data_IF_934558829277
#
_entry.id   IF_934558829277
#
_cell.length_a   1.000
_cell.length_b   1.000
_cell.length_c   1.000
_cell.angle_alpha   90.00
_cell.angle_beta   90.00
_cell.angle_gamma   90.00
#
_symmetry.space_group_name_H-M   'P 1'
#
loop_
_entity.id
_entity.type
_entity.pdbx_description
1 polymer ?
#
# COMPACT_ATOMS: atom_id res chain seq x y z
N UNK A 1 -0.99 -37.63 72.89
CA UNK A 1 -0.15 -37.53 71.15
C UNK A 1 -0.87 -36.25 70.59
N UNK A 2 -0.26 -35.04 70.55
CA UNK A 2 -1.25 -33.71 70.42
C UNK A 2 -1.07 -33.59 69.34
N UNK A 3 -2.07 -33.07 68.70
CA UNK A 3 -3.06 -32.32 66.86
C UNK A 3 -2.38 -31.30 67.41
N UNK A 4 -1.83 -30.31 66.61
CA UNK A 4 -1.84 -28.97 66.55
C UNK A 4 -2.54 -29.01 65.01
N UNK A 5 -3.65 -28.57 65.08
CA UNK A 5 -4.50 -27.48 63.93
C UNK A 5 -4.05 -25.96 63.74
N UNK A 6 -3.30 -26.67 62.62
CA UNK A 6 -2.63 -24.57 61.64
C UNK A 6 -4.14 -24.20 61.40
N UNK A 7 -4.40 -23.09 61.53
CA UNK A 7 -5.51 -22.17 60.83
C UNK A 7 -4.67 -21.62 59.64
N UNK A 8 -4.78 -21.88 58.21
CA UNK A 8 -5.43 -21.25 57.09
C UNK A 8 -5.57 -20.37 57.06
N UNK A 9 -5.82 -19.10 57.32
CA UNK A 9 -6.02 -17.76 56.75
C UNK A 9 -6.02 -17.99 55.10
N UNK A 10 -7.37 -18.19 54.50
CA UNK A 10 -7.29 -18.08 52.84
C UNK A 10 -7.68 -15.92 52.74
N UNK A 11 -6.37 -16.03 52.23
CA UNK A 11 -6.35 -14.31 51.61
C UNK A 11 -7.03 -14.72 50.07
N UNK A 12 -8.38 -14.01 50.20
CA UNK A 12 -8.97 -13.94 48.98
C UNK A 12 -8.18 -12.79 47.97
N UNK A 13 -7.06 -13.68 47.11
CA UNK A 13 -6.69 -12.46 45.95
C UNK A 13 -7.86 -11.88 45.14
N UNK A 14 -8.33 -10.50 45.20
CA UNK A 14 -9.22 -9.67 44.54
C UNK A 14 -8.69 -9.58 43.01
N UNK A 15 -9.38 -11.18 42.17
CA UNK A 15 -8.73 -11.20 40.75
C UNK A 15 -8.80 -9.70 40.06
N UNK A 16 -7.73 -9.11 39.83
CA UNK A 16 -7.96 -8.42 38.59
C UNK A 16 -8.50 -8.69 37.24
N UNK A 17 -9.78 -8.17 37.18
CA UNK A 17 -10.18 -8.47 35.80
C UNK A 17 -9.62 -8.19 34.80
N UNK A 18 -8.76 -8.27 34.25
CA UNK A 18 -8.15 -7.89 33.19
C UNK A 18 -9.40 -7.80 32.01
N UNK A 19 -9.69 -6.22 31.65
CA UNK A 19 -10.97 -6.24 30.75
C UNK A 19 -10.56 -7.32 29.65
N UNK A 20 -11.14 -7.68 28.86
CA UNK A 20 -11.24 -8.17 27.66
C UNK A 20 -10.04 -7.30 26.29
N UNK A 21 -9.56 -7.85 25.84
CA UNK A 21 -9.02 -7.03 24.62
C UNK A 21 -9.81 -6.50 23.55
N UNK A 22 -9.73 -5.10 23.64
CA UNK A 22 -10.84 -4.42 22.87
C UNK A 22 -10.63 -5.15 21.24
N UNK A 23 -12.19 -5.11 20.69
CA UNK A 23 -12.05 -5.60 18.89
C UNK A 23 -10.68 -4.76 18.48
N UNK A 24 -10.25 -5.10 17.12
CA UNK A 24 -10.13 -4.02 16.09
C UNK A 24 -11.01 -3.15 15.83
N UNK A 25 -12.19 -3.61 15.17
CA UNK A 25 -13.55 -2.32 14.92
C UNK A 25 -13.61 -1.55 16.09
N UNK A 26 -13.63 -1.85 17.44
CA UNK A 26 -14.54 -0.89 18.82
C UNK A 26 -12.73 -0.14 18.83
N UNK A 27 -11.35 -0.58 18.44
CA UNK A 27 -10.21 0.24 18.61
C UNK A 27 -10.74 1.60 17.50
N UNK A 28 -11.11 1.18 16.54
CA UNK A 28 -11.15 2.12 15.43
C UNK A 28 -12.09 2.86 15.28
N UNK A 29 -13.27 2.31 15.92
CA UNK A 29 -14.44 3.30 15.78
C UNK A 29 -14.00 4.49 17.06
N UNK A 30 -13.33 3.95 18.61
CA UNK A 30 -13.25 4.81 19.73
C UNK A 30 -12.37 5.98 18.63
N UNK A 31 -11.34 5.58 17.80
CA UNK A 31 -9.73 6.25 17.69
C UNK A 31 -10.74 7.44 16.40
N UNK A 32 -11.67 6.95 15.82
CA UNK A 32 -12.19 7.96 14.95
C UNK A 32 -13.59 8.61 15.30
N UNK A 33 -14.23 8.44 16.45
CA UNK A 33 -14.93 9.44 17.14
C UNK A 33 -13.89 10.71 17.61
N UNK A 34 -12.49 10.00 18.14
CA UNK A 34 -11.80 11.28 18.76
C UNK A 34 -11.26 12.16 17.95
N UNK A 35 -11.14 11.89 16.94
CA UNK A 35 -10.70 12.48 15.23
C UNK A 35 -11.26 13.65 14.61
N UNK A 36 -10.38 14.57 15.02
CA UNK A 36 -11.01 16.01 14.27
C UNK A 36 -11.35 16.17 12.60
N UNK A 37 -11.83 16.70 12.05
CA UNK A 37 -11.87 16.61 10.62
C UNK A 37 -10.59 16.34 9.71
N UNK A 38 -9.73 17.78 10.27
CA UNK A 38 -8.10 17.76 9.70
C UNK A 38 -7.39 16.27 10.29
N UNK A 39 -7.74 16.01 10.99
CA UNK A 39 -7.26 14.73 11.60
C UNK A 39 -7.09 13.44 10.91
N UNK A 40 -8.36 13.15 10.31
CA UNK A 40 -9.26 12.10 9.41
C UNK A 40 -8.33 12.78 8.08
N UNK A 41 -8.69 14.04 7.64
CA UNK A 41 -8.05 14.25 5.88
C UNK A 41 -6.21 13.94 6.06
N UNK A 42 -5.87 14.10 7.31
CA UNK A 42 -3.92 14.14 7.82
C UNK A 42 -4.07 12.86 7.55
N UNK A 43 -4.96 11.42 7.51
CA UNK A 43 -4.43 10.11 7.82
C UNK A 43 -4.29 9.95 5.90
N UNK A 44 -4.67 10.77 4.91
CA UNK A 44 -4.92 10.29 3.89
C UNK A 44 -3.93 10.70 3.13
N UNK A 45 -2.97 11.79 3.68
CA UNK A 45 -1.89 12.68 3.19
C UNK A 45 -0.75 11.74 3.52
N UNK A 46 0.03 11.34 2.23
CA UNK A 46 1.20 10.69 2.28
C UNK A 46 2.14 11.24 1.34
N UNK A 47 2.87 12.23 1.66
CA UNK A 47 4.04 13.46 1.85
C UNK A 47 5.57 12.53 1.47
N UNK A 48 6.58 13.25 0.50
CA UNK A 48 7.97 12.48 0.65
C UNK A 48 8.32 13.22 1.95
N UNK A 49 9.54 12.80 2.37
CA UNK A 49 10.16 13.16 3.16
C UNK A 49 11.29 14.40 2.77
N UNK A 50 10.99 15.01 1.60
CA UNK A 50 11.87 15.89 1.66
C UNK A 50 13.33 15.73 1.25
N UNK A 51 13.63 14.09 2.00
CA UNK A 51 15.05 13.87 1.19
C UNK A 51 15.40 13.04 0.02
N UNK A 52 14.51 13.60 -0.94
CA UNK A 52 14.77 13.22 -2.41
C UNK A 52 14.65 14.11 -3.22
N UNK A 53 15.66 13.66 -3.96
CA UNK A 53 16.04 14.89 -5.21
C UNK A 53 15.43 14.14 -6.53
N UNK A 54 14.31 13.67 -6.92
CA UNK A 54 13.78 13.16 -7.75
C UNK A 54 12.36 13.92 -7.63
N UNK A 55 11.90 14.58 -7.93
CA UNK A 55 10.08 14.92 -7.82
C UNK A 55 9.94 16.58 -7.17
N UNK A 56 8.84 17.36 -7.91
CA UNK A 56 8.66 18.25 -7.16
C UNK A 56 7.91 19.22 -5.91
N UNK A 57 7.61 18.21 -4.99
CA UNK A 57 6.94 17.85 -3.84
C UNK A 57 8.36 18.06 -2.59
N UNK A 58 8.11 19.36 -3.01
CA UNK A 58 9.04 20.53 -1.21
C UNK A 58 8.13 20.41 -0.09
N UNK A 59 8.54 19.31 0.86
CA UNK A 59 7.71 19.25 2.16
C UNK A 59 8.68 19.67 2.85
N UNK A 60 8.57 20.91 3.02
CA UNK A 60 8.49 22.07 4.32
C UNK A 60 7.56 22.18 5.00
N UNK A 61 7.98 21.12 6.51
CA UNK A 61 7.81 21.60 7.63
C UNK A 61 6.82 19.86 7.85
N UNK A 62 7.68 19.19 7.58
CA UNK A 62 6.68 17.72 7.53
C UNK A 62 6.94 17.26 9.05
N UNK A 63 7.92 17.65 9.43
CA UNK A 63 7.80 17.39 11.66
C UNK A 63 6.97 18.38 12.34
N UNK A 64 6.55 19.37 11.82
CA UNK A 64 5.12 20.32 12.18
C UNK A 64 3.94 19.37 11.48
N UNK A 65 3.43 19.05 10.38
CA UNK A 65 2.57 18.38 9.65
C UNK A 65 2.18 17.05 10.88
N UNK A 66 3.29 16.56 10.93
CA UNK A 66 3.41 15.28 11.53
C UNK A 66 2.42 15.23 12.89
N UNK A 67 3.23 16.26 13.73
CA UNK A 67 3.01 16.78 15.69
C UNK A 67 1.90 17.42 15.33
N UNK A 68 0.81 18.17 14.38
CA UNK A 68 -0.48 18.05 14.17
C UNK A 68 -1.16 16.97 13.66
N UNK A 69 -1.46 15.73 13.29
CA UNK A 69 -1.62 15.25 12.98
C UNK A 69 -1.83 14.93 11.30
N UNK A 70 -1.54 15.90 10.43
CA UNK A 70 -1.68 16.11 9.22
C UNK A 70 -1.29 14.96 8.43
N UNK A 71 -0.77 13.95 8.70
CA UNK A 71 0.37 12.88 8.11
C UNK A 71 0.02 11.68 8.42
N UNK A 72 -0.87 10.56 7.57
CA UNK A 72 -0.45 9.13 7.74
C UNK A 72 0.07 8.24 7.47
N UNK A 73 1.54 8.56 6.36
CA UNK A 73 2.33 7.86 6.51
C UNK A 73 3.59 8.95 5.74
N UNK A 74 4.81 8.30 5.27
CA UNK A 74 5.87 9.25 4.28
C UNK A 74 6.38 7.86 3.27
N UNK A 75 6.25 8.04 2.14
CA UNK A 75 7.38 7.67 0.91
C UNK A 75 8.91 8.13 1.05
N UNK A 76 9.97 7.55 0.25
CA UNK A 76 10.79 7.11 0.04
C UNK A 76 11.82 8.24 1.22
N UNK A 77 11.57 7.74 1.90
CA UNK A 77 12.60 8.02 3.51
C UNK A 77 13.55 6.68 3.86
N UNK A 78 15.01 7.43 4.08
CA UNK A 78 15.50 6.13 4.51
C UNK A 78 16.19 6.47 5.34
N UNK A 79 16.91 5.52 6.15
CA UNK A 79 17.90 5.72 7.46
C UNK A 79 17.24 4.58 8.42
N UNK A 80 17.27 4.61 9.42
CA UNK A 80 16.83 3.77 10.47
C UNK A 80 16.64 5.17 11.72
N UNK A 81 17.47 5.89 11.43
CA UNK A 81 17.62 7.26 12.46
C UNK A 81 16.57 7.97 11.95
N UNK A 82 16.56 8.31 11.00
CA UNK A 82 15.64 9.38 10.49
C UNK A 82 14.05 8.58 10.29
N UNK A 83 14.33 7.49 10.25
CA UNK A 83 12.59 6.51 9.97
C UNK A 83 12.59 7.04 11.88
N UNK A 84 13.26 6.81 12.46
CA UNK A 84 12.30 6.47 14.11
C UNK A 84 12.67 8.13 15.10
N UNK A 85 13.32 9.27 14.26
CA UNK A 85 12.95 10.40 14.73
C UNK A 85 11.57 10.84 14.32
N UNK A 86 11.05 10.48 12.91
CA UNK A 86 10.00 10.75 12.35
C UNK A 86 8.70 10.11 13.44
N UNK A 87 8.95 9.20 13.28
CA UNK A 87 7.86 7.89 14.27
C UNK A 87 7.97 8.49 15.63
N UNK A 88 8.95 8.80 16.43
CA UNK A 88 8.79 9.23 17.48
C UNK A 88 8.00 10.86 17.39
N UNK A 89 8.08 11.56 16.94
CA UNK A 89 7.06 12.59 16.61
C UNK A 89 5.87 12.58 16.74
N UNK A 90 5.18 11.35 15.93
CA UNK A 90 4.46 10.75 15.31
C UNK A 90 3.68 10.16 16.55
N UNK A 91 4.38 9.47 17.52
CA UNK A 91 3.69 8.92 18.90
C UNK A 91 3.75 9.18 20.07
N UNK A 92 4.40 10.15 20.00
CA UNK A 92 5.14 10.96 21.37
C UNK A 92 4.35 12.65 21.50
N UNK A 93 4.61 13.25 20.27
CA UNK A 93 4.16 14.56 20.21
C UNK A 93 2.64 14.70 19.42
N UNK A 94 2.28 14.02 18.62
CA UNK A 94 0.77 14.72 18.06
C UNK A 94 -0.27 13.78 19.31
N UNK A 95 -1.36 14.59 19.17
CA UNK A 95 -2.57 14.04 20.29
C UNK A 95 -2.87 13.07 20.14
N UNK A 96 -3.00 12.10 18.54
CA UNK A 96 -3.64 10.86 19.13
C UNK A 96 -2.23 10.02 18.69
N UNK A 97 -1.08 10.11 18.99
CA UNK A 97 -0.27 8.92 19.10
C UNK A 97 -0.26 7.89 17.41
N UNK A 98 -0.68 8.14 16.19
CA UNK A 98 -0.98 7.27 15.40
C UNK A 98 0.48 7.31 14.84
N UNK A 99 0.98 5.70 14.48
CA UNK A 99 2.57 5.91 14.12
C UNK A 99 1.85 6.13 12.29
N UNK A 100 3.09 6.07 11.72
CA UNK A 100 3.37 6.61 10.70
C UNK A 100 3.77 5.20 9.46
N UNK A 101 2.78 5.11 8.41
CA UNK A 101 3.32 4.19 7.49
C UNK A 101 4.68 4.55 6.62
N UNK A 102 5.63 3.79 6.65
CA UNK A 102 6.89 4.09 5.83
C UNK A 102 6.66 3.52 4.53
N UNK A 103 6.43 3.83 3.29
CA UNK A 103 6.47 3.28 1.90
C UNK A 103 7.94 3.68 0.96
N UNK A 104 8.45 2.76 0.31
CA UNK A 104 9.14 2.89 -0.60
C UNK A 104 8.63 1.70 -1.81
N UNK A 105 9.72 1.96 -2.81
CA UNK A 105 9.46 1.47 -4.04
C UNK A 105 11.00 0.03 -3.65
N UNK A 106 9.84 -1.17 -3.20
CA UNK A 106 11.32 -2.47 -3.16
C UNK A 106 11.05 -2.90 -4.43
N UNK A 107 10.79 -2.87 -6.16
CA UNK A 107 10.40 -3.81 -6.76
C UNK A 107 11.28 -5.13 -7.15
N UNK A 108 12.54 -4.43 -7.06
CA UNK A 108 13.45 -5.57 -7.23
C UNK A 108 14.74 -5.91 -6.51
N UNK A 109 14.37 -6.10 -4.91
CA UNK A 109 14.97 -6.33 -4.18
C UNK A 109 15.45 -4.49 -3.12
N UNK A 110 16.21 -4.54 -2.02
CA UNK A 110 16.50 -3.36 -1.23
C UNK A 110 17.97 -2.76 -1.24
N UNK A 111 18.49 -3.48 -0.30
CA UNK A 111 20.10 -3.16 -0.51
C UNK A 111 20.71 -4.65 -1.28
N UNK A 112 20.22 -5.91 -1.35
CA UNK A 112 20.32 -6.65 -2.45
C UNK A 112 20.06 -6.31 -3.54
N UNK A 113 20.24 -6.06 -5.00
CA UNK A 113 19.92 -5.81 -6.12
C UNK A 113 19.47 -7.09 -6.95
N UNK A 114 18.26 -7.52 -6.86
CA UNK A 114 17.99 -8.64 -7.80
C UNK A 114 17.97 -8.45 -9.51
N UNK A 115 17.61 -9.35 -10.42
CA UNK A 115 17.69 -8.92 -11.51
C UNK A 115 16.22 -7.86 -11.29
N UNK A 116 15.99 -7.49 -12.71
CA UNK A 116 14.51 -6.82 -12.93
C UNK A 116 13.23 -7.83 -13.07
N UNK A 117 12.45 -7.17 -12.55
CA UNK A 117 11.03 -8.35 -12.81
C UNK A 117 11.07 -8.69 -14.10
N UNK A 118 11.18 -8.42 -15.32
CA UNK A 118 11.17 -8.98 -16.38
C UNK A 118 12.17 -10.08 -16.10
N UNK A 119 13.47 -9.70 -16.28
CA UNK A 119 14.32 -10.89 -16.23
C UNK A 119 13.80 -11.94 -15.12
N UNK A 120 13.42 -11.98 -13.98
CA UNK A 120 12.87 -12.38 -12.62
C UNK A 120 12.08 -13.19 -13.52
N UNK A 121 10.85 -12.76 -14.28
CA UNK A 121 9.81 -13.82 -14.78
C UNK A 121 9.94 -14.88 -15.49
N UNK A 122 11.64 -14.14 -16.55
CA UNK A 122 12.03 -15.60 -17.38
C UNK A 122 12.45 -16.82 -16.19
N UNK A 123 12.51 -16.51 -15.79
CA UNK A 123 12.84 -17.96 -14.75
C UNK A 123 12.06 -18.89 -14.89
N UNK A 124 11.01 -18.52 -14.56
CA UNK A 124 9.02 -19.07 -14.54
C UNK A 124 9.25 -20.34 -13.23
N UNK A 125 10.53 -19.87 -12.02
CA UNK A 125 10.81 -20.31 -11.08
C UNK A 125 9.86 -19.72 -9.63
N UNK A 126 8.64 -19.65 -9.22
CA UNK A 126 8.01 -18.87 -8.39
C UNK A 126 8.81 -19.14 -6.96
N UNK A 127 8.87 -19.97 -6.40
CA UNK A 127 9.42 -20.07 -5.23
C UNK A 127 10.98 -19.13 -4.84
N UNK A 128 11.71 -19.20 -6.07
CA UNK A 128 12.79 -18.23 -5.99
C UNK A 128 12.20 -16.42 -6.24
N UNK A 129 11.32 -16.22 -6.68
CA UNK A 129 10.75 -15.01 -7.03
C UNK A 129 10.03 -15.00 -5.16
N UNK A 130 9.42 -15.90 -4.77
CA UNK A 130 9.20 -15.51 -3.46
C UNK A 130 10.08 -14.99 -2.75
N UNK A 131 11.29 -16.31 -2.78
CA UNK A 131 11.98 -15.96 -1.95
C UNK A 131 13.17 -14.28 -1.95
N UNK A 132 12.80 -14.05 -3.29
CA UNK A 132 13.75 -12.77 -3.85
C UNK A 132 12.73 -11.37 -2.83
N UNK A 133 11.65 -11.59 -2.90
CA UNK A 133 10.61 -10.58 -2.02
C UNK A 133 10.62 -10.97 -0.90
N UNK A 134 11.07 -12.06 -0.04
CA UNK A 134 11.23 -12.18 1.17
C UNK A 134 12.53 -11.62 1.96
N UNK A 135 13.46 -11.46 1.07
CA UNK A 135 14.65 -11.21 1.27
C UNK A 135 14.32 -9.33 1.40
N UNK A 136 14.26 -8.73 0.26
CA UNK A 136 13.80 -7.67 0.03
C UNK A 136 12.83 -7.09 1.35
N UNK A 137 12.01 -7.73 1.84
CA UNK A 137 11.28 -7.41 3.08
C UNK A 137 12.01 -7.17 4.30
N UNK A 138 12.93 -8.40 4.27
CA UNK A 138 13.85 -8.45 5.09
C UNK A 138 14.65 -7.35 5.48
N UNK A 139 15.31 -6.72 4.85
CA UNK A 139 16.21 -5.73 3.68
C UNK A 139 15.42 -4.66 4.24
N UNK A 140 14.49 -4.27 3.67
CA UNK A 140 13.51 -3.14 4.02
C UNK A 140 12.86 -2.69 5.40
N UNK A 141 12.60 -3.72 6.39
CA UNK A 141 12.06 -3.77 7.37
C UNK A 141 12.88 -3.73 8.45
N UNK A 142 13.97 -4.12 8.23
CA UNK A 142 15.76 -3.94 8.94
C UNK A 142 15.88 -2.17 9.03
N UNK A 143 15.67 -0.64 7.88
CA UNK A 143 15.50 0.30 8.13
C UNK A 143 14.47 0.71 8.44
N UNK A 144 13.67 0.12 8.57
CA UNK A 144 11.95 0.22 9.75
C UNK A 144 10.85 0.96 8.19
N UNK A 145 11.30 0.41 7.02
CA UNK A 145 10.21 0.65 5.79
C UNK A 145 9.27 -0.74 6.49
N UNK A 146 7.96 -0.24 6.16
CA UNK A 146 7.07 -1.28 6.03
C UNK A 146 5.91 -1.47 5.67
N UNK A 147 6.17 -0.79 4.37
CA UNK A 147 5.52 -0.79 3.26
C UNK A 147 6.11 -0.58 1.72
N UNK A 148 5.88 -1.52 0.77
CA UNK A 148 6.58 -1.36 0.01
C UNK A 148 5.55 -1.10 -1.23
N UNK A 149 5.80 -0.41 -2.87
CA UNK A 149 5.20 -0.42 -3.57
C UNK A 149 5.56 -1.23 -4.91
N UNK A 150 5.20 -2.48 -4.33
CA UNK A 150 5.37 -3.99 -5.01
C UNK A 150 4.33 -4.78 -4.69
N UNK A 151 3.96 -6.58 -5.76
CA UNK A 151 4.26 -6.19 -6.99
C UNK A 151 4.08 -5.00 -8.18
N UNK A 152 4.24 -4.32 -8.79
CA UNK A 152 4.02 -3.95 -10.66
C UNK A 152 3.50 -5.61 -11.01
N UNK A 153 2.12 -5.57 -11.53
CA UNK A 153 1.53 -6.52 -12.49
C UNK A 153 1.21 -6.23 -13.88
N UNK A 154 1.09 -4.98 -14.24
CA UNK A 154 0.86 -4.47 -15.43
C UNK A 154 1.33 -5.10 -16.69
N UNK A 155 0.12 -5.99 -17.29
CA UNK A 155 0.48 -7.07 -18.52
C UNK A 155 0.93 -5.71 -19.26
N UNK A 156 2.28 -5.71 -19.97
CA UNK A 156 3.03 -4.89 -21.34
C UNK A 156 2.56 -5.94 -22.24
N UNK A 157 2.12 -5.75 -23.74
CA UNK A 157 2.34 -6.25 -25.19
C UNK A 157 3.14 -5.14 -25.82
N UNK A 158 2.96 -3.45 -25.80
CA UNK A 158 3.83 -2.59 -26.27
C UNK A 158 5.21 -2.56 -25.89
N UNK A 159 6.47 -2.87 -27.04
CA UNK A 159 7.44 -2.54 -26.01
C UNK A 159 7.83 -0.90 -26.13
N UNK A 160 6.97 -0.24 -26.44
CA UNK A 160 7.56 0.60 -26.18
C UNK A 160 7.05 1.34 -25.33
N UNK A 161 6.40 0.75 -24.49
CA UNK A 161 6.00 1.24 -23.06
C UNK A 161 7.50 1.60 -22.40
N UNK A 162 7.83 2.65 -21.45
CA UNK A 162 8.48 2.93 -20.74
C UNK A 162 9.31 2.10 -19.55
N UNK A 163 7.54 1.41 -18.94
CA UNK A 163 7.77 0.33 -17.53
C UNK A 163 7.82 -1.06 -18.03
N UNK A 164 8.13 -1.50 -19.02
CA UNK A 164 8.22 -2.99 -19.12
C UNK A 164 9.16 -3.56 -18.30
N UNK A 165 10.15 -3.14 -18.18
CA UNK A 165 11.09 -4.14 -17.31
C UNK A 165 10.98 -4.03 -15.77
N UNK A 166 9.37 -3.48 -15.23
CA UNK A 166 9.05 -3.12 -14.14
C UNK A 166 8.33 -4.42 -13.44
N UNK A 167 7.59 -5.04 -14.97
CA UNK A 167 6.55 -6.30 -14.85
C UNK A 167 7.15 -7.41 -15.10
N UNK A 168 6.04 -8.39 -15.36
CA UNK A 168 6.33 -9.69 -15.57
C UNK A 168 6.29 -9.83 -17.01
N UNK A 169 5.83 -9.12 -17.73
CA UNK A 169 5.78 -9.36 -19.43
C UNK A 169 4.21 -9.45 -19.96
N UNK A 170 3.71 -10.29 -20.95
CA UNK A 170 2.54 -10.38 -21.50
C UNK A 170 1.22 -11.11 -21.12
N UNK A 171 1.73 -12.31 -20.52
CA UNK A 171 1.03 -13.12 -19.89
C UNK A 171 0.58 -13.25 -18.67
N UNK A 172 -1.21 -13.37 -18.85
CA UNK A 172 -1.97 -12.66 -17.93
C UNK A 172 -1.37 -14.17 -16.71
N UNK A 173 -1.27 -15.47 -17.17
CA UNK A 173 -1.15 -16.43 -16.20
C UNK A 173 0.06 -16.77 -15.65
N UNK A 174 0.87 -16.34 -16.29
CA UNK A 174 2.30 -15.91 -15.54
C UNK A 174 2.82 -14.98 -14.70
N UNK A 175 2.21 -13.53 -14.94
CA UNK A 175 1.54 -12.26 -14.06
C UNK A 175 1.06 -12.95 -12.59
N UNK A 176 -0.20 -13.16 -12.71
CA UNK A 176 -0.75 -14.00 -11.72
C UNK A 176 0.00 -14.95 -10.83
N UNK A 177 0.82 -15.47 -11.31
CA UNK A 177 1.31 -16.62 -10.68
C UNK A 177 2.50 -15.86 -9.62
N UNK A 178 3.32 -14.53 -10.43
CA UNK A 178 4.44 -13.93 -10.08
C UNK A 178 3.41 -13.29 -9.00
N UNK A 179 2.38 -12.65 -9.46
CA UNK A 179 1.73 -11.44 -8.22
C UNK A 179 1.70 -12.08 -7.04
N UNK A 180 0.89 -14.04 -6.66
CA UNK A 180 1.02 -14.13 -5.81
C UNK A 180 2.53 -14.28 -5.21
N UNK A 181 3.13 -15.21 -5.58
CA UNK A 181 4.77 -15.58 -4.93
C UNK A 181 5.33 -13.98 -4.26
N UNK A 182 5.27 -12.79 -4.99
CA UNK A 182 5.58 -11.89 -4.20
C UNK A 182 4.96 -11.29 -3.12
N UNK A 183 3.71 -11.22 -3.16
CA UNK A 183 2.42 -10.78 -2.06
C UNK A 183 3.02 -11.62 -0.91
N UNK A 184 2.87 -12.71 -1.29
CA UNK A 184 3.10 -14.24 -0.07
C UNK A 184 4.53 -13.57 0.43
N UNK A 185 5.95 -13.08 -0.79
CA UNK A 185 7.25 -12.92 -0.09
C UNK A 185 7.08 -11.71 0.96
N UNK A 186 6.32 -10.63 0.35
CA UNK A 186 6.89 -9.41 1.11
C UNK A 186 6.21 -9.52 2.24
N UNK A 187 4.83 -9.97 2.73
CA UNK A 187 3.69 -10.01 3.28
C UNK A 187 4.22 -11.21 4.60
N UNK A 188 4.71 -12.35 3.81
CA UNK A 188 4.81 -13.42 4.63
C UNK A 188 3.22 -14.23 5.43
N UNK A 189 3.11 -14.54 6.21
CA UNK A 189 1.96 -15.16 6.71
C UNK A 189 1.51 -14.18 7.75
N UNK A 190 2.37 -13.34 8.29
CA UNK A 190 1.69 -12.31 10.14
C UNK A 190 2.63 -11.29 9.38
N UNK A 191 1.89 -9.69 9.16
CA UNK A 191 2.65 -8.83 9.42
C UNK A 191 2.75 -8.08 10.38
N UNK A 192 2.66 -9.10 11.46
CA UNK A 192 3.03 -7.93 12.85
C UNK A 192 4.44 -8.90 12.95
N UNK A 193 5.34 -9.54 12.27
CA UNK A 193 6.42 -9.91 12.15
C UNK A 193 7.76 -8.60 11.90
N UNK A 194 8.46 -8.60 12.70
CA UNK A 194 9.72 -7.72 12.08
C UNK A 194 10.56 -7.49 10.95
N UNK A 195 10.07 -8.73 9.68
CA UNK A 195 10.79 -9.42 9.01
C UNK A 195 9.68 -9.41 7.48
N UNK A 196 8.61 -8.63 7.36
CA UNK A 196 7.61 -8.70 6.83
C UNK A 196 7.29 -7.02 6.28
N UNK A 197 6.89 -6.65 5.07
CA UNK A 197 6.34 -5.71 5.08
C UNK A 197 5.13 -5.57 4.29
N UNK A 198 4.19 -5.05 4.26
CA UNK A 198 2.59 -4.55 3.31
C UNK A 198 3.10 -4.20 1.64
N UNK A 199 2.42 -5.13 1.12
CA UNK A 199 2.32 -5.24 -0.17
C UNK A 199 1.42 -4.18 -0.88
N UNK A 200 1.93 -3.57 -2.43
CA UNK A 200 0.91 -2.71 -2.74
C UNK A 200 0.80 -3.21 -4.07
N UNK A 201 -0.10 -3.91 -4.89
CA UNK A 201 -0.47 -3.87 -6.30
C UNK A 201 -0.79 -3.13 -6.98
N UNK A 202 0.26 -2.66 -8.15
CA UNK A 202 -0.06 -1.54 -8.84
C UNK A 202 0.20 -2.27 -10.35
N UNK A 203 -0.01 -0.92 -11.25
CA UNK A 203 -1.09 -0.03 -10.98
C UNK A 203 -2.51 -0.37 -12.26
N UNK A 204 -3.52 0.06 -10.59
CA UNK A 204 -4.62 -0.48 -11.12
C UNK A 204 -5.59 0.67 -11.80
N UNK A 205 -6.32 0.37 -12.92
CA UNK A 205 -5.63 -0.65 -13.71
C UNK A 205 -5.09 -0.42 -15.14
N UNK A 206 -4.75 -1.24 -15.77
CA UNK A 206 -4.66 -1.30 -17.31
C UNK A 206 -3.38 -0.42 -17.85
N UNK A 207 -2.73 0.08 -16.87
CA UNK A 207 -0.97 0.81 -17.30
C UNK A 207 -0.54 0.61 -18.17
N UNK A 208 -0.09 -1.04 -18.54
CA UNK A 208 0.64 -1.79 -19.13
C UNK A 208 0.00 -1.24 -20.68
N UNK A 209 -1.03 -1.39 -21.19
CA UNK A 209 -1.84 -1.13 -22.63
C UNK A 209 -2.32 -0.24 -23.06
N UNK A 210 -1.13 1.51 -22.76
CA UNK A 210 -1.88 2.87 -23.50
C UNK A 210 -1.80 2.63 -24.57
N UNK A 211 -2.30 3.79 -25.33
CA UNK A 211 -2.40 4.38 -26.78
C UNK A 211 -0.98 4.12 -27.30
N UNK A 212 -0.69 3.52 -28.34
CA UNK A 212 1.01 3.84 -29.03
C UNK A 212 1.91 3.68 -27.83
N UNK A 213 2.11 2.93 -26.86
CA UNK A 213 2.89 2.69 -25.89
C UNK A 213 3.60 4.33 -24.54
N UNK A 214 2.22 4.95 -25.34
CA UNK A 214 2.91 6.44 -24.44
C UNK A 214 2.33 6.23 -22.59
N UNK A 215 3.42 6.74 -22.20
CA UNK A 215 2.68 6.46 -20.49
C UNK A 215 1.92 7.89 -20.64
N UNK A 216 1.35 7.56 -19.36
CA UNK A 216 0.14 8.36 -18.95
C UNK A 216 -1.28 8.30 -20.01
N UNK A 217 -1.34 7.64 -20.95
CA UNK A 217 -2.53 8.33 -22.37
C UNK A 217 -3.61 7.17 -22.22
N UNK A 218 -4.79 7.44 -22.83
CA UNK A 218 -5.82 6.79 -22.70
C UNK A 218 -5.66 5.05 -23.28
N UNK A 219 -6.64 4.27 -22.69
CA UNK A 219 -6.76 2.83 -22.72
C UNK A 219 -8.26 2.66 -23.28
N UNK A 220 -8.11 2.47 -24.80
CA UNK A 220 -9.57 1.81 -24.90
C UNK A 220 -9.43 0.26 -25.32
N UNK A 221 -10.30 -0.59 -24.82
CA UNK A 221 -10.73 -2.09 -25.18
C UNK A 221 -12.20 -2.61 -24.59
N UNK A 222 -12.36 -3.25 -24.71
CA UNK A 222 -13.83 -4.13 -23.79
C UNK A 222 -13.43 -4.70 -23.46
N UNK A 223 -14.14 -4.42 -22.15
CA UNK A 223 -14.64 -4.91 -20.61
C UNK A 223 -14.21 -6.55 -20.94
N UNK A 224 -14.48 -7.54 -21.98
CA UNK A 224 -13.97 -8.64 -22.05
C UNK A 224 -12.63 -9.13 -21.71
N UNK A 225 -12.19 -7.82 -22.65
CA UNK A 225 -10.27 -7.96 -23.00
C UNK A 225 -10.21 -7.63 -20.88
N UNK A 226 -10.49 -6.73 -21.07
CA UNK A 226 -9.88 -6.22 -19.81
C UNK A 226 -10.06 -7.35 -18.48
N UNK A 227 -10.87 -8.27 -18.66
CA UNK A 227 -11.35 -9.43 -17.31
C UNK A 227 -10.57 -10.63 -17.67
N UNK A 228 -10.26 -10.86 -19.21
CA UNK A 228 -9.57 -12.11 -19.48
C UNK A 228 -8.41 -12.39 -19.29
N UNK A 229 -7.44 -11.00 -19.83
CA UNK A 229 -5.89 -10.31 -20.13
C UNK A 229 -5.43 -9.63 -19.65
N UNK A 230 -6.09 -8.90 -18.66
CA UNK A 230 -5.43 -7.70 -17.81
C UNK A 230 -5.75 -7.66 -16.17
N UNK A 231 -7.29 -7.75 -16.19
CA UNK A 231 -7.46 -7.61 -14.09
C UNK A 231 -6.76 -9.56 -14.01
N UNK A 232 -6.71 -10.34 -14.58
CA UNK A 232 -6.54 -11.49 -13.84
C UNK A 232 -4.74 -11.53 -12.69
N UNK A 233 -3.54 -10.84 -13.25
CA UNK A 233 -2.76 -10.62 -12.04
C UNK A 233 -3.45 -9.69 -10.86
N UNK A 234 -3.52 -8.79 -10.83
CA UNK A 234 -4.32 -7.65 -10.35
C UNK A 234 -5.31 -8.21 -8.90
N UNK A 235 -6.39 -9.11 -9.53
CA UNK A 235 -7.19 -10.07 -8.88
C UNK A 235 -6.26 -11.51 -7.88
N UNK A 236 -5.24 -12.17 -8.90
CA UNK A 236 -4.44 -13.02 -8.04
C UNK A 236 -3.46 -12.00 -6.93
N UNK A 237 -3.13 -11.20 -6.83
CA UNK A 237 -2.76 -10.46 -5.93
C UNK A 237 -4.00 -10.00 -4.74
N UNK A 238 -5.23 -9.72 -5.32
CA UNK A 238 -5.95 -9.05 -4.05
C UNK A 238 -6.27 -10.92 -3.91
N UNK A 239 -6.45 -12.12 -3.91
CA UNK A 239 -6.61 -13.50 -3.63
C UNK A 239 -5.40 -13.70 -2.93
N UNK A 240 -4.33 -13.16 -2.80
CA UNK A 240 -3.28 -13.51 -1.89
C UNK A 240 -3.05 -12.85 -1.31
N UNK A 241 -4.10 -11.73 -0.60
CA UNK A 241 -4.38 -10.89 0.67
C UNK A 241 -3.41 -9.75 0.79
N UNK A 242 -2.86 -9.09 -0.57
CA UNK A 242 -2.31 -8.35 -0.80
C UNK A 242 -3.09 -6.96 0.24
N UNK A 243 -1.68 -6.09 0.89
CA UNK A 243 -2.95 -5.39 1.70
C UNK A 243 -3.09 -3.69 1.45
N UNK A 244 -2.51 -3.20 -0.30
CA UNK A 244 -2.81 -1.90 -0.68
C UNK A 244 -3.04 -1.87 -2.15
N UNK A 245 -3.76 -1.11 -2.88
CA UNK A 245 -3.48 -1.43 -4.26
C UNK A 245 -3.21 0.35 -4.50
N UNK A 246 -2.68 0.67 -5.84
CA UNK A 246 -2.20 1.52 -6.50
C UNK A 246 -2.76 1.96 -7.59
N UNK A 247 -3.41 3.30 -7.63
CA UNK A 247 -4.46 3.28 -8.27
C UNK A 247 -3.46 3.97 -10.04
N UNK A 248 -3.66 3.65 -11.33
CA UNK A 248 -3.22 4.03 -12.18
C UNK A 248 -3.71 5.45 -12.51
N UNK A 249 -2.59 6.33 -13.48
CA UNK A 249 -2.73 7.38 -14.16
C UNK A 249 -3.53 7.36 -15.54
N UNK A 250 -3.43 6.15 -16.29
CA UNK A 250 -4.13 6.49 -17.56
C UNK A 250 -6.10 6.27 -17.23
N UNK A 251 -6.00 6.59 -18.22
CA UNK A 251 -7.81 6.96 -18.47
C UNK A 251 -8.11 5.78 -19.11
N UNK A 252 -9.43 5.10 -18.78
CA UNK A 252 -10.14 3.95 -19.10
C UNK A 252 -11.27 4.37 -19.40
N UNK A 253 -12.30 4.24 -21.04
CA UNK A 253 -13.30 4.69 -20.75
C UNK A 253 -13.50 6.56 -20.93
N UNK A 254 -12.30 7.36 -21.36
CA UNK A 254 -12.19 8.45 -21.02
C UNK A 254 -12.11 9.44 -19.27
N UNK A 255 -12.05 8.23 -18.60
CA UNK A 255 -12.28 8.38 -16.78
C UNK A 255 -10.71 8.09 -16.26
N UNK A 256 -9.97 9.25 -15.69
CA UNK A 256 -8.45 8.58 -15.02
C UNK A 256 -8.98 7.73 -13.94
N UNK A 257 -8.40 6.34 -13.94
CA UNK A 257 -8.17 5.21 -12.93
C UNK A 257 -8.36 5.70 -11.61
N UNK A 258 -8.12 6.71 -10.93
CA UNK A 258 -8.22 7.28 -9.92
C UNK A 258 -9.38 7.83 -9.60
N UNK A 259 -10.01 8.67 -10.32
CA UNK A 259 -11.48 9.10 -10.28
C UNK A 259 -12.58 7.86 -10.83
N UNK A 260 -12.20 6.56 -11.21
CA UNK A 260 -13.08 5.85 -12.01
C UNK A 260 -13.45 4.93 -10.83
N UNK A 261 -14.84 5.06 -10.40
CA UNK A 261 -15.85 4.86 -9.94
C UNK A 261 -16.34 3.45 -10.02
N UNK A 262 -16.22 2.78 -10.82
CA UNK A 262 -16.44 1.77 -11.78
C UNK A 262 -14.93 0.71 -11.29
N UNK A 263 -14.40 1.31 -11.63
CA UNK A 263 -13.02 0.39 -11.07
C UNK A 263 -12.42 0.07 -9.85
N UNK A 264 -12.21 1.20 -8.71
CA UNK A 264 -12.44 1.02 -7.60
C UNK A 264 -13.52 0.63 -6.62
N UNK A 265 -14.47 0.88 -6.83
CA UNK A 265 -15.80 0.58 -6.23
C UNK A 265 -16.43 -1.05 -6.78
N UNK A 266 -16.83 -0.96 -8.14
CA UNK A 266 -17.76 -1.99 -8.01
C UNK A 266 -16.89 -2.98 -8.47
N UNK A 267 -15.84 -2.87 -9.16
CA UNK A 267 -14.86 -3.87 -10.13
C UNK A 267 -14.10 -4.33 -8.31
N UNK A 268 -13.14 -3.70 -7.95
CA UNK A 268 -12.36 -3.68 -6.95
C UNK A 268 -12.46 -4.49 -5.58
N UNK A 269 -13.99 -2.97 -5.00
CA UNK A 269 -14.28 -3.72 -3.84
C UNK A 269 -15.61 -4.22 -3.33
N UNK A 270 -16.51 -4.60 -4.01
CA UNK A 270 -17.64 -5.00 -4.45
C UNK A 270 -17.42 -6.40 -5.24
N UNK A 271 -17.22 -6.46 -6.23
CA UNK A 271 -16.63 -7.72 -7.19
C UNK A 271 -15.89 -8.72 -6.04
N UNK A 272 -14.64 -8.46 -6.42
CA UNK A 272 -13.19 -8.92 -5.86
C UNK A 272 -13.13 -8.66 -4.69
N UNK A 273 -14.07 -8.03 -3.31
CA UNK A 273 -14.08 -7.94 -2.11
C UNK A 273 -12.61 -7.50 -1.26
N UNK A 274 -11.78 -6.64 -1.55
CA UNK A 274 -10.98 -6.73 -1.75
C UNK A 274 -11.07 -5.34 -0.06
N UNK A 275 -10.84 -5.52 0.39
CA UNK A 275 -10.65 -5.19 2.23
C UNK A 275 -9.44 -4.54 2.55
N UNK A 276 -8.34 -4.38 2.00
CA UNK A 276 -7.08 -3.30 2.12
C UNK A 276 -8.16 -1.55 1.68
N UNK A 277 -6.64 -1.20 1.95
CA UNK A 277 -6.26 0.61 1.14
C UNK A 277 -6.07 1.15 -0.60
N UNK A 278 -6.87 1.57 -0.96
CA UNK A 278 -6.20 2.25 -1.89
C UNK A 278 -5.94 3.90 -2.03
N UNK A 279 -4.26 3.23 -2.62
CA UNK A 279 -3.24 4.50 -2.49
C UNK A 279 -3.33 5.47 -4.07
N UNK A 280 -3.10 6.79 -4.50
CA UNK A 280 -2.49 7.01 -5.79
C UNK A 280 -1.21 6.66 -6.26
N UNK A 281 -1.12 6.95 -7.48
CA UNK A 281 0.45 6.51 -7.56
C UNK A 281 0.58 8.16 -7.68
N UNK A 282 1.89 8.40 -7.48
CA UNK A 282 2.76 9.91 -7.23
C UNK A 282 2.26 11.13 -7.90
N UNK A 283 1.16 12.43 -7.66
CA UNK A 283 0.62 13.05 -7.89
C UNK A 283 -1.00 12.92 -9.00
N UNK A 284 -1.32 11.50 -8.62
CA UNK A 284 -2.15 10.73 -9.67
C UNK A 284 -3.82 11.63 -8.87
N UNK A 285 -3.68 12.54 -8.00
CA UNK A 285 -5.10 13.38 -7.77
C UNK A 285 -4.75 14.49 -8.92
N UNK A 286 -4.06 15.80 -9.18
CA UNK A 286 -3.40 16.52 -10.01
C UNK A 286 -3.36 16.38 -11.24
N UNK A 287 -2.55 14.81 -11.53
CA UNK A 287 -3.10 14.64 -12.98
C UNK A 287 -4.33 14.59 -13.75
N UNK A 288 -5.30 14.08 -12.74
CA UNK A 288 -6.90 14.67 -13.20
C UNK A 288 -7.34 15.72 -13.97
N UNK A 289 -6.37 16.79 -13.40
CA UNK A 289 -6.76 18.27 -14.03
C UNK A 289 -6.45 18.71 -15.19
N UNK A 290 -5.28 18.03 -15.73
CA UNK A 290 -5.30 17.70 -16.69
C UNK A 290 -5.40 16.76 -17.94
N UNK A 291 -6.13 16.14 -17.52
CA UNK A 291 -7.51 15.31 -18.07
C UNK A 291 -8.44 15.68 -18.29
N UNK A 292 -8.26 17.38 -17.91
CA UNK A 292 -9.94 17.91 -17.84
C UNK A 292 -11.17 17.49 -16.65
N UNK A 293 -10.87 16.85 -16.25
CA UNK A 293 -12.02 16.29 -15.43
C UNK A 293 -12.42 17.47 -13.86
N UNK A 294 -11.88 18.55 -14.40
CA UNK A 294 -11.75 19.69 -12.99
C UNK A 294 -10.77 20.43 -12.67
N UNK A 295 -10.92 21.37 -11.24
CA UNK A 295 -10.20 21.64 -10.60
C UNK A 295 -9.49 20.86 -9.41
N UNK A 296 -8.57 21.33 -8.83
CA UNK A 296 -8.04 20.56 -7.78
C UNK A 296 -9.19 19.85 -6.76
N UNK A 297 -9.58 20.73 -6.31
CA UNK A 297 -11.16 20.54 -5.39
C UNK A 297 -12.09 19.42 -5.86
N UNK A 298 -12.85 19.74 -7.67
CA UNK A 298 -13.30 18.67 -8.16
C UNK A 298 -12.55 17.50 -8.02
N UNK A 299 -11.77 17.34 -8.60
CA UNK A 299 -10.76 16.26 -8.80
C UNK A 299 -10.46 15.18 -7.33
N UNK A 300 -10.44 16.05 -6.61
CA UNK A 300 -10.34 15.36 -5.20
C UNK A 300 -11.34 14.89 -4.83
N UNK A 301 -12.24 15.18 -4.79
CA UNK A 301 -13.93 14.87 -4.48
C UNK A 301 -13.99 13.48 -5.42
N UNK A 302 -13.97 13.49 -6.42
CA UNK A 302 -13.97 12.72 -7.49
C UNK A 302 -12.94 11.40 -7.00
N UNK A 303 -12.16 11.48 -6.57
CA UNK A 303 -11.47 10.12 -6.31
C UNK A 303 -11.30 9.58 -5.00
N UNK A 304 -11.72 10.87 -4.18
CA UNK A 304 -12.19 10.17 -2.65
C UNK A 304 -13.47 9.39 -3.16
N UNK A 305 -14.84 9.69 -3.73
CA UNK A 305 -15.73 9.37 -4.08
C UNK A 305 -15.69 8.06 -4.90
N UNK A 306 -14.58 7.68 -5.21
CA UNK A 306 -14.23 6.53 -6.04
C UNK A 306 -13.82 5.47 -5.58
N UNK A 307 -13.30 5.82 -3.59
CA UNK A 307 -12.63 4.86 -3.31
C UNK A 307 -11.13 5.08 -3.05
N UNK A 308 -10.98 5.87 -3.40
CA UNK A 308 -9.29 6.29 -3.18
C UNK A 308 -8.81 7.04 -1.75
N UNK A 309 -8.13 6.33 -0.57
CA UNK A 309 -8.05 6.14 0.36
C UNK A 309 -6.65 7.08 0.87
N UNK A 310 -5.47 7.02 0.30
CA UNK A 310 -4.28 8.04 0.41
C UNK A 310 -3.51 8.26 -0.52
#
# INVERSE_FOLDING_TARGET
YTTLFRSTSLFAQKGNKTKAPVSKSEFIEDLLSKMTLDEKIGQLNLPTSGDITTGQANSSNVAKNIEEGKVGGLFNIKTVSKIREVQKIAVEKSRLKIPLLFGMDVIHGYETTFPIPLGLSSTWNMPLIERSAQIAAKEASADGINWTFSPMVDISRDPRWGRVSEGSGEDAYLGSQIAKAMVKGYQGNDLSLNNTILACVKHFALYGAPEAGRDYNTVDMSRIRMYNEYFPPYKAAVDAGVGSVMASFNEIDGIPATGNKWLMTDVLRKQWKFNGFVVTDYTGIPEMTDHGMGDLQTVSALALNAGIEL
#
